data_IF_380046760612
#
_entry.id   IF_380046760612
#
_cell.length_a   1.000
_cell.length_b   1.000
_cell.length_c   1.000
_cell.angle_alpha   90.00
_cell.angle_beta   90.00
_cell.angle_gamma   90.00
#
_symmetry.space_group_name_H-M   'P 1'
#
loop_
_entity.id
_entity.type
_entity.pdbx_description
1 polymer ?
#
# COMPACT_ATOMS: atom_id res chain seq x y z
N UNK A 1 -13.35 0.62 -7.26
CA UNK A 1 -12.32 1.57 -6.32
C UNK A 1 -11.91 0.29 -4.90
N UNK A 2 -12.66 -0.22 -4.48
CA UNK A 2 -12.00 -0.97 -3.16
C UNK A 2 -10.93 -2.39 -4.15
N UNK A 3 -11.33 -2.57 -5.12
CA UNK A 3 -10.30 -3.96 -5.60
C UNK A 3 -9.20 -3.86 -6.51
N UNK A 4 -9.24 -2.37 -6.88
CA UNK A 4 -7.77 -1.57 -7.36
C UNK A 4 -6.92 -0.90 -6.32
N UNK A 5 -7.55 -0.84 -5.06
CA UNK A 5 -6.16 -0.94 -4.04
C UNK A 5 -5.96 -1.94 -3.38
N UNK A 6 -6.66 -3.14 -3.56
CA UNK A 6 -6.32 -4.46 -3.27
C UNK A 6 -5.35 -4.73 -4.00
N UNK A 7 -5.39 -4.71 -5.60
CA UNK A 7 -4.29 -5.59 -6.15
C UNK A 7 -2.80 -4.59 -6.20
N UNK A 8 -2.81 -3.35 -6.30
CA UNK A 8 -1.86 -2.23 -6.01
C UNK A 8 -0.92 -3.20 -4.79
N UNK A 9 -1.38 -2.91 -3.42
CA UNK A 9 -0.76 -3.64 -2.29
C UNK A 9 -0.41 -4.94 -2.19
N UNK A 10 -1.60 -5.67 -2.76
CA UNK A 10 -0.93 -7.16 -2.92
C UNK A 10 0.75 -7.09 -3.73
N UNK A 11 0.65 -6.07 -4.84
CA UNK A 11 1.95 -6.10 -5.30
C UNK A 11 2.81 -5.50 -4.65
N UNK A 12 2.47 -4.70 -4.27
CA UNK A 12 3.78 -3.72 -3.69
C UNK A 12 3.84 -4.87 -2.45
N UNK A 13 3.89 -5.68 -1.72
CA UNK A 13 4.15 -6.33 -0.87
C UNK A 13 5.19 -7.72 -1.58
N UNK A 14 4.92 -8.03 -2.89
CA UNK A 14 5.75 -8.69 -3.74
C UNK A 14 6.66 -8.42 -3.91
N UNK A 15 7.00 -6.91 -4.05
CA UNK A 15 8.11 -6.36 -4.43
C UNK A 15 9.31 -5.44 -3.06
N UNK A 16 8.17 -5.63 -2.06
CA UNK A 16 9.01 -4.73 -0.73
C UNK A 16 10.34 -5.71 -0.19
N UNK A 17 11.09 -4.90 -0.03
CA UNK A 17 12.49 -5.37 0.74
C UNK A 17 12.18 -6.92 1.71
N UNK A 18 13.37 -7.67 1.41
CA UNK A 18 13.08 -8.99 1.75
C UNK A 18 12.53 -10.38 1.16
N UNK A 19 11.85 -9.88 -0.04
CA UNK A 19 11.81 -10.61 -0.88
C UNK A 19 12.20 -10.83 -2.42
N UNK A 20 12.79 -11.99 -2.67
CA UNK A 20 13.31 -12.66 -3.98
C UNK A 20 13.40 -11.46 -4.87
N UNK A 21 11.99 -11.63 -4.90
CA UNK A 21 11.60 -10.07 -6.50
C UNK A 21 12.56 -9.20 -6.41
N UNK A 22 12.44 -8.33 -4.86
CA UNK A 22 13.12 -7.11 -4.46
C UNK A 22 13.99 -7.35 -4.60
N UNK A 23 15.14 -8.26 -4.10
CA UNK A 23 16.74 -8.66 -4.30
C UNK A 23 17.10 -8.71 -5.63
N UNK A 24 16.01 -9.10 -6.89
CA UNK A 24 16.22 -9.55 -8.06
C UNK A 24 16.69 -8.26 -8.90
N UNK A 25 15.14 -7.64 -8.67
CA UNK A 25 14.73 -6.10 -8.69
C UNK A 25 16.61 -5.00 -8.52
N UNK A 26 17.13 -5.21 -7.59
CA UNK A 26 17.99 -4.24 -6.84
C UNK A 26 19.01 -4.56 -7.97
N UNK A 27 19.68 -5.61 -7.70
CA UNK A 27 20.42 -6.56 -8.44
C UNK A 27 20.85 -5.76 -9.94
N UNK A 28 18.91 -5.92 -10.72
CA UNK A 28 19.14 -5.46 -12.33
C UNK A 28 19.32 -3.75 -11.91
N UNK A 29 19.42 -2.99 -11.28
CA UNK A 29 18.98 -1.40 -11.07
C UNK A 29 20.35 -1.37 -10.63
N UNK A 30 21.45 -2.34 -9.67
CA UNK A 30 22.68 -1.98 -9.53
C UNK A 30 23.46 -2.49 -10.75
N UNK A 31 23.00 -3.51 -11.30
CA UNK A 31 23.38 -3.62 -12.72
C UNK A 31 23.33 -3.16 -13.98
N UNK A 32 22.69 -1.83 -13.70
CA UNK A 32 22.39 -0.93 -14.59
C UNK A 32 21.70 -1.51 -15.90
N UNK A 33 21.00 -2.57 -15.98
CA UNK A 33 20.32 -3.07 -16.91
C UNK A 33 18.94 -2.80 -16.67
N UNK A 34 18.45 -2.71 -18.14
CA UNK A 34 17.00 -2.68 -18.20
C UNK A 34 15.81 -3.74 -18.47
N UNK A 35 14.75 -4.05 -17.99
CA UNK A 35 13.90 -5.03 -17.90
C UNK A 35 12.28 -4.92 -17.81
N UNK A 36 11.80 -5.81 -17.79
CA UNK A 36 10.29 -5.64 -18.52
C UNK A 36 9.85 -7.10 -18.02
N UNK A 37 9.17 -7.22 -16.73
CA UNK A 37 8.94 -8.11 -16.01
C UNK A 37 7.21 -8.44 -15.72
N UNK A 38 6.72 -9.77 -16.16
CA UNK A 38 5.29 -9.78 -16.18
C UNK A 38 5.14 -10.64 -15.03
N UNK A 39 4.31 -10.29 -13.91
CA UNK A 39 3.85 -11.33 -12.60
C UNK A 39 2.67 -11.59 -12.82
N UNK A 40 3.07 -12.91 -14.15
CA UNK A 40 1.45 -14.09 -14.37
C UNK A 40 1.80 -14.39 -15.57
N UNK A 41 1.05 -15.67 -15.27
CA UNK A 41 1.33 -16.92 -16.31
C UNK A 41 -0.04 -17.25 -16.90
N UNK A 42 -0.27 -17.11 -17.71
CA UNK A 42 -1.64 -17.52 -18.99
C UNK A 42 -1.71 -17.56 -19.92
N UNK A 43 -2.80 -18.48 -20.28
CA UNK A 43 -2.99 -18.50 -21.95
C UNK A 43 -2.70 -17.17 -22.52
N UNK A 44 -2.98 -16.12 -21.93
CA UNK A 44 -3.12 -14.80 -22.84
C UNK A 44 -1.75 -14.39 -22.79
N UNK A 45 -1.09 -14.21 -21.41
CA UNK A 45 0.60 -14.11 -21.51
C UNK A 45 1.57 -14.65 -22.61
N UNK A 46 0.97 -16.23 -22.65
CA UNK A 46 1.97 -16.71 -23.24
C UNK A 46 1.24 -16.60 -24.96
N UNK A 47 -0.18 -16.00 -25.04
CA UNK A 47 -0.13 -15.69 -26.70
C UNK A 47 0.51 -14.18 -27.26
N UNK A 48 0.91 -13.29 -26.59
CA UNK A 48 1.65 -12.19 -26.62
C UNK A 48 2.79 -12.80 -26.35
N UNK A 49 3.60 -13.69 -25.56
CA UNK A 49 4.86 -13.86 -25.44
C UNK A 49 5.36 -14.30 -26.96
N UNK A 50 6.17 -13.61 -28.00
CA UNK A 50 6.56 -14.34 -29.12
C UNK A 50 8.16 -14.19 -28.76
N UNK A 51 8.84 -15.42 -29.75
CA UNK A 51 10.13 -16.04 -29.36
C UNK A 51 10.72 -16.43 -28.01
N UNK A 52 12.06 -16.38 -27.50
CA UNK A 52 13.06 -16.47 -26.13
C UNK A 52 12.65 -17.57 -26.14
N UNK A 53 12.91 -18.04 -24.56
CA UNK A 53 13.13 -19.43 -23.98
C UNK A 53 11.69 -19.34 -23.17
N UNK A 54 11.62 -21.50 -23.99
CA UNK A 54 10.65 -21.56 -22.43
C UNK A 54 11.25 -21.99 -21.27
N UNK A 55 11.33 -21.60 -20.46
CA UNK A 55 11.85 -21.80 -18.73
C UNK A 55 10.24 -22.42 -17.70
N UNK A 56 11.52 -23.66 -16.90
CA UNK A 56 10.62 -23.72 -15.59
C UNK A 56 11.64 -24.08 -14.50
N UNK A 57 11.94 -22.79 -14.05
CA UNK A 57 12.93 -22.71 -13.16
C UNK A 57 12.26 -22.26 -12.52
N UNK A 58 12.75 -22.48 -10.70
CA UNK A 58 12.30 -21.64 -9.27
C UNK A 58 12.58 -19.85 -9.70
N UNK A 59 11.90 -19.29 -9.31
CA UNK A 59 12.17 -17.66 -9.17
C UNK A 59 13.94 -17.68 -7.75
N UNK A 60 14.81 -17.38 -8.76
CA UNK A 60 15.45 -16.59 -7.50
C UNK A 60 16.46 -15.33 -7.70
N UNK A 61 16.59 -14.37 -7.14
CA UNK A 61 17.15 -12.77 -7.12
C UNK A 61 18.17 -13.09 -8.45
N UNK A 62 19.28 -14.09 -8.45
CA UNK A 62 20.34 -14.02 -9.26
C UNK A 62 19.77 -14.46 -11.13
N UNK A 63 18.65 -15.95 -10.73
CA UNK A 63 18.15 -16.14 -11.96
C UNK A 63 17.01 -15.04 -12.52
N UNK A 64 16.81 -14.28 -12.10
CA UNK A 64 16.12 -12.81 -12.37
C UNK A 64 17.00 -11.80 -12.65
N UNK A 65 17.86 -11.42 -12.51
CA UNK A 65 19.33 -10.83 -12.42
C UNK A 65 19.84 -11.20 -13.66
N UNK A 66 20.03 -12.34 -14.23
CA UNK A 66 21.01 -13.21 -15.15
C UNK A 66 19.97 -12.92 -16.57
N UNK A 67 18.67 -13.34 -16.29
CA UNK A 67 17.93 -13.33 -17.26
C UNK A 67 17.83 -11.75 -17.68
N UNK A 68 17.34 -11.16 -16.89
CA UNK A 68 17.33 -9.70 -17.75
C UNK A 68 18.50 -8.82 -17.83
N UNK A 69 19.33 -9.82 -18.64
CA UNK A 69 20.83 -9.00 -19.18
C UNK A 69 20.04 -9.38 -20.77
N UNK A 70 19.16 -9.97 -21.05
CA UNK A 70 19.20 -10.61 -22.36
C UNK A 70 18.28 -9.31 -22.85
N UNK A 71 18.22 -9.63 -24.21
CA UNK A 71 16.84 -8.33 -24.54
C UNK A 71 15.51 -8.63 -24.64
N UNK A 72 14.72 -8.73 -23.64
CA UNK A 72 13.43 -9.09 -24.39
C UNK A 72 12.66 -8.88 -22.42
N UNK A 73 11.55 -9.86 -22.60
CA UNK A 73 10.46 -10.21 -21.50
C UNK A 73 10.96 -10.74 -20.55
N UNK A 74 10.79 -10.82 -19.60
CA UNK A 74 10.73 -12.56 -18.09
C UNK A 74 9.29 -12.21 -17.78
N UNK A 75 8.45 -13.33 -17.81
CA UNK A 75 7.20 -14.50 -17.25
C UNK A 75 7.51 -14.35 -16.09
N UNK A 76 7.51 -14.49 -15.03
CA UNK A 76 7.22 -15.02 -13.64
C UNK A 76 5.32 -15.41 -13.08
N UNK A 77 5.44 -16.54 -13.05
CA UNK A 77 4.59 -17.24 -12.60
C UNK A 77 4.46 -16.76 -10.95
N UNK A 78 3.75 -16.30 -10.31
CA UNK A 78 3.56 -15.75 -8.90
C UNK A 78 3.18 -16.70 -7.52
N UNK A 79 1.86 -17.42 -8.64
CA UNK A 79 1.65 -18.42 -8.20
C UNK A 79 2.56 -19.62 -7.48
N UNK A 80 3.08 -20.11 -8.71
CA UNK A 80 4.10 -20.66 -8.44
C UNK A 80 5.62 -20.95 -8.38
N UNK A 81 5.72 -19.38 -8.09
CA UNK A 81 6.94 -18.70 -7.89
C UNK A 81 8.64 -19.31 -8.62
N UNK A 82 7.97 -19.25 -10.08
CA UNK A 82 8.59 -19.71 -11.45
C UNK A 82 8.54 -18.32 -12.29
N UNK A 83 9.91 -18.84 -12.98
CA UNK A 83 10.03 -17.79 -13.98
C UNK A 83 9.67 -19.19 -15.13
N UNK A 84 8.96 -18.24 -16.20
CA UNK A 84 8.43 -19.21 -17.17
C UNK A 84 8.47 -19.25 -18.75
N UNK A 85 9.12 -17.93 -18.92
CA UNK A 85 9.82 -17.35 -19.77
C UNK A 85 10.55 -15.97 -19.97
N UNK A 86 11.47 -15.99 -20.76
CA UNK A 86 12.37 -15.28 -20.96
C UNK A 86 13.51 -14.42 -21.98
N UNK A 87 13.63 -13.03 -22.33
CA UNK A 87 14.06 -12.93 -23.67
C UNK A 87 13.03 -13.43 -24.53
N UNK A 88 11.62 -12.70 -24.27
CA UNK A 88 10.73 -13.11 -25.00
C UNK A 88 10.32 -11.48 -25.52
N UNK A 89 9.42 -11.50 -26.52
CA UNK A 89 9.37 -10.04 -27.37
C UNK A 89 7.81 -10.20 -26.64
N UNK A 90 7.42 -8.86 -25.80
CA UNK A 90 5.89 -8.94 -25.50
C UNK A 90 5.42 -8.19 -26.55
N UNK A 91 4.20 -8.82 -27.27
CA UNK A 91 3.19 -8.40 -28.25
C UNK A 91 1.79 -7.80 -27.93
N UNK A 92 1.64 -6.99 -27.09
CA UNK A 92 0.22 -6.21 -26.36
C UNK A 92 -0.67 -5.85 -28.15
N UNK A 93 -1.69 -5.75 -27.79
CA UNK A 93 -2.87 -4.95 -28.52
C UNK A 93 -2.58 -3.52 -28.92
N UNK A 94 -2.28 -3.19 -30.18
CA UNK A 94 -1.32 -2.18 -30.17
C UNK A 94 -2.63 -0.87 -30.15
N UNK A 95 -3.65 -1.35 -30.17
CA UNK A 95 -5.26 -0.18 -30.09
C UNK A 95 -4.95 0.51 -28.58
N UNK A 96 -4.32 -0.34 -27.17
CA UNK A 96 -4.85 0.08 -25.90
C UNK A 96 -3.70 1.11 -26.35
N UNK A 97 -4.95 2.32 -25.36
CA UNK A 97 -4.15 3.38 -25.16
C UNK A 97 -3.12 3.80 -23.98
N UNK A 98 -2.10 4.30 -24.22
CA UNK A 98 -0.89 4.32 -23.01
C UNK A 98 -0.66 5.87 -23.48
N UNK A 99 -0.19 6.34 -21.92
CA UNK A 99 -0.06 8.04 -21.76
C UNK A 99 1.59 7.40 -21.85
N UNK A 100 2.30 6.75 -21.57
CA UNK A 100 3.95 6.18 -21.24
C UNK A 100 4.60 6.88 -22.80
N UNK A 101 6.31 7.22 -22.66
CA UNK A 101 6.44 8.08 -23.68
C UNK A 101 7.46 7.20 -23.64
N UNK A 102 8.01 6.17 -23.56
CA UNK A 102 9.41 5.00 -23.77
C UNK A 102 8.53 3.63 -24.12
N UNK A 103 9.36 3.23 -25.07
CA UNK A 103 8.41 1.83 -25.75
C UNK A 103 8.54 0.61 -25.02
N UNK A 104 8.99 1.05 -24.30
CA UNK A 104 9.02 0.06 -22.41
C UNK A 104 8.28 0.17 -21.88
N UNK A 105 8.18 1.21 -21.70
CA UNK A 105 7.19 1.33 -20.76
C UNK A 105 5.74 1.43 -21.45
N UNK A 106 5.32 1.70 -22.65
CA UNK A 106 3.96 1.85 -23.07
C UNK A 106 3.95 0.20 -23.37
N UNK A 107 4.78 -0.34 -23.88
CA UNK A 107 4.86 -1.83 -24.06
C UNK A 107 3.82 -2.64 -22.25
N UNK A 108 5.05 -2.24 -21.45
CA UNK A 108 4.31 -2.49 -19.66
C UNK A 108 2.99 -2.74 -19.50
N UNK A 109 2.31 -1.08 -19.55
CA UNK A 109 1.33 -0.39 -19.53
C UNK A 109 -0.10 -1.15 -20.23
N UNK A 110 0.56 -1.66 -21.26
CA UNK A 110 -0.34 -2.33 -22.54
C UNK A 110 -0.60 -3.50 -22.22
N UNK A 111 0.33 -4.29 -21.76
CA UNK A 111 0.49 -5.45 -21.12
C UNK A 111 -0.23 -5.70 -20.13
N UNK A 112 -0.27 -4.79 -18.85
CA UNK A 112 -0.72 -4.74 -17.59
C UNK A 112 -2.26 -4.27 -17.92
N UNK A 113 -2.47 -3.81 -18.95
CA UNK A 113 -4.02 -3.20 -19.43
C UNK A 113 -4.55 -4.49 -19.88
N UNK A 114 -3.88 -5.26 -20.62
CA UNK A 114 -4.76 -6.73 -21.51
C UNK A 114 -4.61 -7.77 -20.69
N UNK A 115 -3.61 -7.96 -20.30
CA UNK A 115 -4.05 -9.08 -19.28
C UNK A 115 -4.28 -9.18 -17.83
N UNK A 116 -4.17 -7.90 -17.18
CA UNK A 116 -4.76 -7.84 -15.80
C UNK A 116 -3.43 -8.11 -14.79
N UNK A 117 -2.29 -8.74 -15.50
CA UNK A 117 -1.54 -8.78 -14.56
C UNK A 117 -0.66 -7.83 -14.09
N UNK A 118 -0.32 -7.49 -12.98
CA UNK A 118 0.84 -6.75 -12.78
C UNK A 118 2.32 -6.84 -13.77
N UNK A 119 2.87 -5.41 -14.06
CA UNK A 119 3.89 -5.75 -15.35
C UNK A 119 4.98 -4.68 -14.39
N UNK A 120 6.39 -4.88 -14.24
CA UNK A 120 7.58 -4.34 -13.70
C UNK A 120 7.91 -3.88 -14.93
N UNK A 121 8.62 -2.52 -14.91
CA UNK A 121 9.76 -1.71 -15.93
C UNK A 121 10.59 -1.32 -14.99
N UNK A 122 11.77 -1.45 -15.36
CA UNK A 122 12.98 -1.40 -14.86
C UNK A 122 13.66 -0.54 -15.76
N UNK A 123 14.03 0.81 -15.49
CA UNK A 123 14.51 1.94 -16.44
C UNK A 123 16.36 1.92 -16.07
N UNK A 124 17.07 1.66 -16.64
CA UNK A 124 18.70 1.54 -16.54
C UNK A 124 18.58 2.83 -16.51
N UNK A 125 18.48 4.34 -17.93
CA UNK A 125 18.72 5.23 -17.70
C UNK A 125 18.61 6.36 -16.57
N UNK A 126 16.96 6.09 -16.15
CA UNK A 126 16.44 7.02 -14.90
C UNK A 126 16.83 6.04 -13.62
N UNK A 127 17.16 4.99 -13.61
CA UNK A 127 17.20 4.02 -12.27
C UNK A 127 16.35 3.94 -11.22
N UNK A 128 14.76 4.00 -11.85
CA UNK A 128 13.62 4.13 -11.52
C UNK A 128 13.01 2.48 -11.96
N UNK A 129 12.35 2.35 -10.49
CA UNK A 129 11.56 0.84 -11.44
C UNK A 129 9.93 1.06 -11.08
N UNK A 130 9.61 1.42 -12.37
CA UNK A 130 7.89 1.38 -12.20
C UNK A 130 7.04 0.06 -12.22
N UNK A 131 5.84 -0.29 -11.40
CA UNK A 131 5.20 -0.89 -11.77
C UNK A 131 3.39 -0.27 -12.41
N UNK A 132 2.99 -1.53 -13.23
CA UNK A 132 2.02 -1.09 -13.78
C UNK A 132 0.71 -2.08 -13.37
N UNK A 133 -0.09 -1.93 -12.72
CA UNK A 133 -1.27 -2.24 -12.10
C UNK A 133 -2.68 -1.44 -12.30
N UNK A 134 -3.22 -2.54 -12.24
CA UNK A 134 -4.62 -2.01 -12.84
C UNK A 134 -4.67 -0.54 -13.54
N UNK A 135 -4.27 -0.50 -14.78
CA UNK A 135 -4.34 0.46 -15.46
C UNK A 135 -3.25 1.91 -15.17
N UNK A 136 -2.88 1.96 -14.04
CA UNK A 136 -1.96 2.94 -12.73
C UNK A 136 -0.50 2.65 -12.99
N UNK A 137 0.46 3.75 -12.92
CA UNK A 137 1.56 3.68 -12.85
C UNK A 137 2.01 3.66 -11.67
N UNK A 138 2.34 3.35 -10.81
CA UNK A 138 3.07 3.10 -9.55
C UNK A 138 4.78 3.62 -9.46
N UNK A 139 5.74 4.39 -9.35
CA UNK A 139 7.34 4.05 -9.05
C UNK A 139 7.22 3.50 -7.97
N UNK A 140 8.43 2.43 -7.81
CA UNK A 140 8.64 2.18 -6.34
C UNK A 140 9.77 2.93 -5.90
N UNK A 141 9.54 4.06 -4.50
CA UNK A 141 10.27 4.52 -3.95
C UNK A 141 11.98 3.39 -3.56
N UNK A 142 12.98 4.47 -2.98
CA UNK A 142 13.67 3.48 -1.97
C UNK A 142 13.64 3.28 -0.47
N UNK A 143 13.92 2.28 -0.09
CA UNK A 143 13.72 2.44 1.61
C UNK A 143 13.57 3.54 2.35
N UNK A 144 15.09 4.13 1.82
CA UNK A 144 15.44 5.52 2.55
C UNK A 144 14.49 6.97 2.49
N UNK A 145 13.50 6.52 1.52
CA UNK A 145 12.61 7.87 1.02
C UNK A 145 11.23 7.39 1.88
N UNK A 146 11.02 5.96 1.89
CA UNK A 146 9.43 5.59 2.52
C UNK A 146 10.02 5.88 4.02
N UNK A 147 11.09 5.41 4.56
CA UNK A 147 11.52 5.34 5.68
C UNK A 147 11.33 6.59 6.53
N UNK A 148 11.74 7.78 5.82
CA UNK A 148 12.17 9.35 5.64
C UNK A 148 10.12 10.06 6.79
N UNK A 149 9.56 9.15 5.24
CA UNK A 149 8.05 9.47 5.75
C UNK A 149 7.31 9.14 6.65
N UNK A 150 7.36 7.73 6.44
CA UNK A 150 6.98 6.95 7.88
C UNK A 150 7.76 7.09 9.36
N UNK A 151 8.91 7.85 9.50
CA UNK A 151 9.18 8.31 10.52
C UNK A 151 8.42 9.52 10.68
N UNK A 152 7.98 10.62 9.86
CA UNK A 152 7.16 11.55 10.06
C UNK A 152 5.85 11.75 10.71
N UNK A 153 4.85 10.28 10.45
CA UNK A 153 4.14 9.79 10.50
C UNK A 153 3.51 9.42 11.95
N UNK A 154 5.11 8.70 12.44
CA UNK A 154 5.31 8.02 13.85
C UNK A 154 5.26 8.75 14.30
N UNK A 155 6.28 10.12 14.22
CA UNK A 155 6.30 11.32 15.17
C UNK A 155 5.17 11.84 15.47
N UNK A 156 3.88 11.91 14.30
CA UNK A 156 2.69 12.48 14.45
C UNK A 156 1.63 11.37 15.32
N UNK A 157 1.96 10.03 14.96
CA UNK A 157 0.93 9.19 15.73
C UNK A 157 1.44 9.45 17.45
N UNK A 158 2.82 9.78 17.76
CA UNK A 158 3.21 9.83 18.93
C UNK A 158 2.37 11.02 19.40
N UNK A 159 2.58 12.22 19.00
CA UNK A 159 2.10 13.28 19.49
C UNK A 159 0.80 13.40 19.75
N UNK A 160 -0.44 12.69 18.92
CA UNK A 160 -1.79 12.37 18.63
C UNK A 160 -2.17 11.28 19.95
N UNK A 161 -1.31 10.15 19.96
CA UNK A 161 -1.70 9.60 21.02
C UNK A 161 -0.87 9.93 22.60
N UNK A 162 -0.33 11.17 22.52
CA UNK A 162 0.16 11.87 24.04
C UNK A 162 -1.19 12.64 24.80
N UNK A 163 -1.77 13.05 23.49
CA UNK A 163 -2.30 13.95 23.44
C UNK A 163 -4.24 13.23 23.61
N UNK A 164 -4.39 12.10 23.07
CA UNK A 164 -5.28 11.19 23.49
C UNK A 164 -5.36 10.69 24.92
N UNK A 165 -4.21 10.05 25.35
CA UNK A 165 -3.56 9.91 26.49
C UNK A 165 -4.44 10.97 27.81
N UNK A 166 -3.50 12.04 27.74
CA UNK A 166 -4.10 13.43 28.83
C UNK A 166 -5.46 13.59 28.28
N UNK A 167 -6.49 13.78 27.30
CA UNK A 167 -7.78 13.58 27.16
C UNK A 167 -9.03 13.06 27.74
N UNK A 168 -7.68 11.44 27.86
CA UNK A 168 -8.89 10.47 28.47
C UNK A 168 -8.61 10.38 30.00
N UNK A 169 -7.57 10.51 30.49
CA UNK A 169 -7.13 10.93 31.63
C UNK A 169 -8.15 11.99 32.28
N UNK A 170 -8.39 13.16 31.12
CA UNK A 170 -9.27 13.87 31.93
C UNK A 170 -10.68 13.90 31.75
N UNK A 171 -11.10 12.79 30.78
CA UNK A 171 -12.37 11.81 31.05
C UNK A 171 -13.19 11.29 31.67
N UNK A 172 -12.02 10.60 32.61
CA UNK A 172 -11.49 9.35 33.51
C UNK A 172 -12.29 10.40 35.26
N UNK A 173 -11.29 11.89 35.04
CA UNK A 173 -11.49 12.46 36.33
C UNK A 173 -12.81 12.91 36.35
N UNK A 174 -13.74 13.30 34.84
CA UNK A 174 -15.16 14.04 35.05
C UNK A 174 -16.11 13.19 35.36
N UNK A 175 -15.58 11.91 35.14
CA UNK A 175 -16.45 10.66 35.45
C UNK A 175 -16.53 10.38 36.74
N UNK A 176 -15.58 10.29 37.58
CA UNK A 176 -15.34 10.27 38.63
C UNK A 176 -16.12 10.89 39.61
N UNK A 177 -16.02 12.35 39.08
CA UNK A 177 -17.33 13.33 39.29
C UNK A 177 -18.76 14.00 39.47
N UNK A 178 -18.94 12.64 38.15
CA UNK A 178 -20.58 12.52 37.52
C UNK A 178 -20.30 13.69 36.86
N UNK A 179 -19.62 14.27 35.98
CA UNK A 179 -19.61 15.78 35.25
C UNK A 179 -19.07 15.52 33.78
N UNK A 180 -19.34 14.71 33.41
CA UNK A 180 -18.98 14.19 31.48
C UNK A 180 -20.04 15.06 30.87
N UNK A 181 -19.63 15.35 29.41
CA UNK A 181 -20.16 16.06 28.92
C UNK A 181 -20.14 15.21 27.62
N UNK A 182 -21.19 15.33 26.87
CA UNK A 182 -20.96 14.61 25.20
C UNK A 182 -19.68 14.98 24.51
N UNK A 183 -19.74 16.50 24.94
CA UNK A 183 -18.52 17.18 24.28
C UNK A 183 -16.93 16.39 24.46
N UNK A 184 -16.69 16.08 25.94
CA UNK A 184 -15.82 15.24 26.68
C UNK A 184 -15.66 13.92 25.76
N UNK A 185 -16.51 13.04 25.46
CA UNK A 185 -16.73 12.28 24.88
C UNK A 185 -16.25 11.91 23.44
N UNK A 186 -16.65 13.06 22.71
CA UNK A 186 -17.01 13.29 21.49
C UNK A 186 -15.07 13.63 21.34
N UNK A 187 -14.81 14.23 21.88
CA UNK A 187 -12.90 14.87 21.85
C UNK A 187 -12.16 13.20 22.25
N UNK A 188 -12.15 12.64 22.88
CA UNK A 188 -11.64 10.88 22.83
C UNK A 188 -11.89 10.93 21.88
N UNK A 189 -13.07 10.81 21.68
CA UNK A 189 -13.38 9.53 19.83
C UNK A 189 -13.00 10.15 18.60
N UNK A 190 -12.97 11.56 18.67
CA UNK A 190 -11.98 12.30 17.75
C UNK A 190 -10.44 12.01 17.63
N UNK A 191 -10.00 12.00 18.67
CA UNK A 191 -8.36 11.78 18.84
C UNK A 191 -8.05 10.43 18.79
N UNK A 192 -9.21 8.87 19.06
CA UNK A 192 -9.11 7.59 18.87
C UNK A 192 -8.99 7.50 17.31
N UNK A 193 -9.97 8.54 16.77
CA UNK A 193 -9.83 8.22 15.36
C UNK A 193 -8.94 8.53 14.67
N UNK A 194 -8.16 10.14 15.01
CA UNK A 194 -6.91 10.54 14.03
C UNK A 194 -5.75 9.30 14.53
N UNK A 195 -5.58 8.73 15.91
CA UNK A 195 -4.55 7.12 15.89
C UNK A 195 -4.49 7.00 15.19
N UNK A 196 -5.58 6.24 15.36
CA UNK A 196 -6.47 4.82 13.89
C UNK A 196 -6.17 5.28 12.81
N UNK A 197 -6.20 6.54 11.98
CA UNK A 197 -5.81 6.66 10.91
C UNK A 197 -3.95 6.96 10.47
N UNK A 198 -4.19 7.95 11.32
CA UNK A 198 -2.29 7.74 11.23
C UNK A 198 -1.83 6.26 10.88
N UNK A 199 -2.24 5.84 12.26
CA UNK A 199 -1.70 4.04 11.98
C UNK A 199 -1.82 3.67 10.97
N UNK A 200 -3.00 3.49 10.18
CA UNK A 200 -3.55 2.63 8.95
C UNK A 200 -2.61 3.08 7.85
N UNK A 201 -1.92 4.72 7.74
CA UNK A 201 -1.34 5.27 6.74
C UNK A 201 0.44 4.14 7.12
N UNK A 202 0.62 4.30 8.14
CA UNK A 202 1.74 3.96 8.99
C UNK A 202 2.16 2.66 7.88
N UNK A 203 0.79 1.58 8.51
CA UNK A 203 0.58 0.48 8.12
C UNK A 203 1.04 -0.01 6.82
N UNK A 204 0.23 0.95 5.93
CA UNK A 204 1.09 1.15 4.07
C UNK A 204 2.33 1.53 3.92
N UNK A 205 3.06 2.01 4.54
CA UNK A 205 4.55 2.47 4.42
C UNK A 205 5.65 1.04 4.87
N UNK A 206 4.89 0.34 6.36
CA UNK A 206 5.65 -0.82 6.42
C UNK A 206 5.35 -2.13 5.82
N UNK A 207 4.28 -2.44 5.19
CA UNK A 207 3.74 -3.25 3.78
C UNK A 207 4.74 -3.02 2.93
N UNK A 208 5.25 -1.66 2.17
CA UNK A 208 5.93 -1.42 1.32
C UNK A 208 7.75 -1.44 1.49
N UNK A 209 8.33 -1.24 3.45
CA UNK A 209 9.22 -1.37 3.60
C UNK A 209 9.35 -2.67 4.07
N UNK A 210 8.34 -3.92 3.59
CA UNK A 210 8.81 -5.36 4.06
C UNK A 210 9.58 -5.42 5.54
N UNK A 211 10.71 -6.06 4.71
CA UNK A 211 11.69 -6.33 6.08
C UNK A 211 12.34 -5.07 6.75
N UNK A 212 12.38 -4.19 5.98
CA UNK A 212 13.03 -3.01 6.09
C UNK A 212 12.24 -2.24 7.41
N UNK A 213 11.04 -2.15 7.50
CA UNK A 213 9.95 -1.91 8.43
C UNK A 213 9.68 -2.27 9.42
N UNK A 214 10.42 -3.39 9.84
CA UNK A 214 10.19 -4.61 11.14
C UNK A 214 9.90 -3.59 12.34
N UNK A 215 11.29 -2.75 12.79
CA UNK A 215 11.60 -2.10 13.98
C UNK A 215 9.77 -0.92 13.87
N UNK A 216 9.56 -0.26 12.76
CA UNK A 216 8.85 0.79 12.93
C UNK A 216 7.54 0.28 13.15
N UNK A 217 7.20 -0.89 12.62
CA UNK A 217 5.87 -1.67 12.88
C UNK A 217 5.85 -2.39 14.31
N UNK A 218 7.09 -2.51 15.21
CA UNK A 218 6.81 -3.07 16.99
C UNK A 218 6.46 -1.60 17.84
N UNK A 219 6.92 -0.42 17.22
CA UNK A 219 6.88 1.10 17.78
C UNK A 219 5.43 1.44 17.32
N UNK A 220 4.67 0.94 15.87
CA UNK A 220 3.27 1.27 15.69
C UNK A 220 1.84 0.47 16.86
N UNK A 221 2.57 -0.65 16.67
CA UNK A 221 2.02 -1.82 17.66
C UNK A 221 2.29 -1.27 18.86
N UNK A 222 3.17 -0.99 19.46
CA UNK A 222 3.24 -0.24 20.98
C UNK A 222 2.01 0.81 21.48
N UNK A 223 2.24 1.68 20.04
CA UNK A 223 1.70 2.92 20.36
C UNK A 223 0.20 2.79 20.61
N UNK A 224 -0.42 1.63 19.46
CA UNK A 224 -1.65 1.43 19.57
C UNK A 224 -2.15 0.29 20.21
N UNK A 225 -1.34 -0.33 20.89
CA UNK A 225 -1.95 -1.47 21.96
C UNK A 225 -2.79 -1.03 22.81
N UNK A 226 -3.90 -1.92 22.86
CA UNK A 226 -5.58 -1.68 23.64
C UNK A 226 -6.17 -0.63 23.26
N UNK A 227 -5.80 -0.15 21.93
CA UNK A 227 -6.66 1.44 21.82
C UNK A 227 -8.36 0.75 21.06
N UNK A 228 -8.37 -0.52 20.59
CA UNK A 228 -9.62 -0.74 19.90
C UNK A 228 -10.25 -1.38 21.05
N UNK A 229 -9.97 -1.72 22.03
CA UNK A 229 -10.55 -2.25 23.17
C UNK A 229 -11.35 -0.99 24.27
N UNK A 230 -10.67 0.09 24.33
CA UNK A 230 -10.26 1.19 24.78
C UNK A 230 -11.72 1.90 23.72
N UNK A 231 -11.70 1.92 22.85
CA UNK A 231 -13.00 2.51 21.58
C UNK A 231 -14.08 1.75 22.00
N UNK A 232 -14.25 0.47 22.31
CA UNK A 232 -14.94 -0.43 22.53
C UNK A 232 -15.58 -0.08 24.02
N UNK A 233 -15.02 0.23 25.34
CA UNK A 233 -15.65 0.32 26.43
C UNK A 233 -16.24 1.45 26.08
N UNK A 234 -15.78 2.71 26.00
CA UNK A 234 -16.17 4.06 25.80
C UNK A 234 -17.51 4.12 24.68
N UNK A 235 -17.55 3.28 23.76
CA UNK A 235 -19.22 2.90 23.08
C UNK A 235 -20.02 2.49 23.78
N UNK A 236 -19.51 1.50 24.86
CA UNK A 236 -20.01 0.65 25.39
C UNK A 236 -21.23 2.01 26.52
N UNK A 237 -20.26 2.43 26.89
CA UNK A 237 -20.65 3.33 28.19
C UNK A 237 -21.50 4.57 27.81
N UNK A 238 -21.06 5.24 26.71
CA UNK A 238 -21.66 6.44 26.29
C UNK A 238 -22.23 6.83 24.67
N UNK A 239 -22.59 5.61 24.33
CA UNK A 239 -23.54 5.32 22.88
C UNK A 239 -25.12 5.72 23.38
N UNK A 240 -25.88 6.10 22.92
CA UNK A 240 -27.06 6.51 23.20
C UNK A 240 -28.07 5.23 22.35
N UNK A 241 -29.11 5.02 23.47
CA UNK A 241 -29.99 3.67 22.83
C UNK A 241 -30.57 4.66 21.64
N UNK A 242 -30.50 3.19 20.47
CA UNK A 242 -30.94 3.12 19.55
C UNK A 242 -29.47 3.83 18.30
N UNK A 243 -28.58 4.39 18.57
CA UNK A 243 -27.07 3.84 17.87
C UNK A 243 -27.12 3.14 17.92
N UNK A 244 -26.11 2.53 16.84
CA UNK A 244 -25.00 1.61 16.26
C UNK A 244 -23.82 1.85 16.29
N UNK A 245 -23.22 1.10 16.44
CA UNK A 245 -21.72 1.66 16.56
C UNK A 245 -21.08 1.84 15.38
N UNK A 246 -21.31 1.22 14.42
CA UNK A 246 -21.55 1.09 13.23
C UNK A 246 -21.41 2.44 12.80
N UNK A 247 -22.30 3.23 13.07
CA UNK A 247 -22.80 4.33 12.61
C UNK A 247 -22.41 5.48 13.21
N UNK A 248 -21.97 5.24 14.23
CA UNK A 248 -20.57 5.79 14.40
C UNK A 248 -18.98 5.96 13.93
N UNK A 249 -18.57 4.88 14.03
CA UNK A 249 -17.77 4.67 12.91
C UNK A 249 -17.81 5.11 11.55
N UNK A 250 -18.56 4.76 10.75
CA UNK A 250 -18.79 4.89 9.36
C UNK A 250 -18.96 7.39 9.56
N UNK A 251 -19.13 7.94 10.69
CA UNK A 251 -19.19 9.15 10.64
C UNK A 251 -18.20 9.61 11.34
N UNK A 252 -17.48 8.70 12.14
CA UNK A 252 -15.58 9.65 12.34
C UNK A 252 -14.77 9.03 11.44
N UNK A 253 -14.67 8.17 10.61
CA UNK A 253 -14.01 8.43 9.12
C UNK A 253 -14.08 10.37 8.06
N UNK A 254 -15.09 10.98 8.72
CA UNK A 254 -15.30 12.06 8.59
C UNK A 254 -14.62 13.06 8.81
N UNK A 255 -14.21 12.50 9.96
CA UNK A 255 -13.17 14.00 10.86
C UNK A 255 -11.83 13.78 11.10
N UNK A 256 -11.40 15.07 10.36
CA UNK A 256 -10.14 15.20 10.11
C UNK A 256 -9.68 15.19 8.78
N UNK A 257 -10.60 15.14 7.91
CA UNK A 257 -10.70 14.69 6.79
C UNK A 257 -10.16 17.15 5.94
N UNK A 258 -8.75 16.64 5.39
CA UNK A 258 -8.81 18.22 5.02
C UNK A 258 -9.55 18.78 4.03
N UNK A 259 -10.26 18.14 3.56
CA UNK A 259 -11.52 18.71 2.13
C UNK A 259 -12.25 18.82 2.87
N UNK A 260 -12.46 18.95 4.26
CA UNK A 260 -14.08 18.65 5.06
C UNK A 260 -14.48 19.53 6.07
N UNK A 261 -13.08 20.95 5.76
CA UNK A 261 -13.22 22.01 7.09
C UNK A 261 -13.67 23.28 6.64
N UNK A 262 -14.66 23.14 5.27
CA UNK A 262 -15.46 24.22 5.25
C UNK A 262 -16.79 24.43 4.98
N UNK A 263 -17.38 22.85 4.79
CA UNK A 263 -19.19 23.40 4.23
C UNK A 263 -20.29 21.90 4.56
N UNK A 264 -19.67 20.88 4.75
CA UNK A 264 -20.57 19.15 5.12
C UNK A 264 -21.09 19.52 6.42
N UNK A 265 -20.37 19.88 7.52
CA UNK A 265 -20.73 19.52 8.79
C UNK A 265 -21.95 20.10 9.52
N UNK A 266 -22.35 20.82 9.12
CA UNK A 266 -23.82 21.69 9.22
C UNK A 266 -25.50 21.31 8.41
N UNK A 267 -24.94 20.45 7.34
CA UNK A 267 -26.23 19.70 6.46
C UNK A 267 -26.43 18.29 6.86
N UNK A 268 -26.07 17.64 7.54
CA UNK A 268 -26.97 16.50 7.92
C UNK A 268 -27.64 16.85 8.89
N UNK A 269 -29.25 16.66 8.88
CA UNK A 269 -30.15 16.75 9.51
C UNK A 269 -30.10 15.28 10.81
N UNK A 270 -29.91 16.25 12.00
CA UNK A 270 -30.47 15.30 13.56
C UNK A 270 -31.77 15.07 13.53
N UNK A 271 -31.67 13.81 12.48
CA UNK A 271 -33.14 13.07 12.37
C UNK A 271 -32.99 11.51 12.71
#
# INVERSE_FOLDING_TARGET
MIEAAGQLHETLALVAPGTVLRDGLERILRGRTGAIIVLGFDPVVEAISSGGFHLDVELSAARLRELAKMDGGVVVDMDTARIRRANVQLLPNASIQTSETGMRHRTAERVARQTGYPVISVSQSMRIISLYVDGKRHVLEPSESILASANQALSALERYKARLDQTSAGLDSLEIEDLVTVRDVTSVLQLMEMVRRISADIDSYVLELGTDGRLLALQVEELTRGLLAEHGFLLEDYLPEGLDTTTVDARLKWVGSPASWTWRWWRAPWD
#
